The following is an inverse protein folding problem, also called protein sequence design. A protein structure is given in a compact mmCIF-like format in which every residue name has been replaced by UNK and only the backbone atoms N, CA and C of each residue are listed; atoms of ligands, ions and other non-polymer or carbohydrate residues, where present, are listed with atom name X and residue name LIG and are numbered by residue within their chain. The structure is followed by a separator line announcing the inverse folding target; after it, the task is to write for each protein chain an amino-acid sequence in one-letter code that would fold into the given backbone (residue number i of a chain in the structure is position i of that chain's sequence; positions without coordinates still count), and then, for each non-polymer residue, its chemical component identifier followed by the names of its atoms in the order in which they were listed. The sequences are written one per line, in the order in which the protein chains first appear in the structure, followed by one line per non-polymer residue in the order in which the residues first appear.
data_IF_526071674046
#
_entry.id   IF_526071674046
#
_cell.length_a   1.000
_cell.length_b   1.000
_cell.length_c   1.000
_cell.angle_alpha   90.00
_cell.angle_beta   90.00
_cell.angle_gamma   90.00
#
_symmetry.space_group_name_H-M   'P 1'
#
loop_
_entity.id
_entity.type
_entity.pdbx_description
1 polymer ?
#
# COMPACT_ATOMS: atom_id res chain seq x y z
N UNK A 1 5.40 -3.73 24.30
CA UNK A 1 5.04 -3.07 23.62
C UNK A 1 4.13 -1.57 24.45
N UNK A 2 4.56 -0.24 24.22
CA UNK A 2 4.15 0.75 25.01
C UNK A 2 2.46 1.54 24.74
N UNK A 3 2.25 1.11 23.23
CA UNK A 3 0.91 0.95 23.07
C UNK A 3 0.45 0.19 21.65
N UNK A 4 -0.83 -0.35 22.58
CA UNK A 4 -1.75 -1.45 21.87
C UNK A 4 -2.34 -0.66 20.75
N UNK A 5 -1.84 -1.89 19.55
CA UNK A 5 -1.61 -1.62 18.15
C UNK A 5 -3.40 -0.89 17.40
N UNK A 6 -4.07 -1.07 18.19
CA UNK A 6 -5.59 -0.53 17.83
C UNK A 6 -6.33 -0.03 18.74
N UNK A 7 -5.64 1.00 19.50
CA UNK A 7 -5.93 1.76 20.27
C UNK A 7 -5.99 3.12 20.07
N UNK A 8 -7.47 3.83 19.81
CA UNK A 8 -7.34 4.87 19.41
C UNK A 8 -6.78 6.10 20.23
N UNK A 9 -6.79 6.12 21.47
CA UNK A 9 -6.31 6.81 22.49
C UNK A 9 -4.64 7.41 22.56
N UNK A 10 -3.97 8.23 22.66
CA UNK A 10 -3.12 8.81 22.67
C UNK A 10 -2.57 8.50 24.47
N UNK A 11 -1.35 7.50 24.40
CA UNK A 11 -0.95 7.20 25.60
C UNK A 11 0.19 8.18 26.13
N UNK A 12 0.34 9.24 26.63
CA UNK A 12 1.13 9.96 27.17
C UNK A 12 2.31 10.56 26.12
N UNK A 13 3.42 9.55 25.60
CA UNK A 13 3.99 9.95 24.94
C UNK A 13 4.21 8.93 23.44
N UNK A 14 2.92 8.21 23.40
CA UNK A 14 3.17 7.16 22.18
C UNK A 14 1.24 7.24 21.64
N UNK A 15 1.49 7.20 20.14
CA UNK A 15 0.32 6.86 19.99
C UNK A 15 0.33 5.48 18.85
N UNK A 16 -0.50 5.18 18.33
CA UNK A 16 -0.53 3.87 17.53
C UNK A 16 -0.66 4.55 15.91
N UNK A 17 -0.25 3.81 14.98
CA UNK A 17 -0.50 4.20 13.59
C UNK A 17 -1.77 4.80 13.18
N UNK A 18 -2.90 3.74 14.14
CA UNK A 18 -4.23 3.80 13.99
C UNK A 18 -4.62 4.49 14.62
N UNK A 19 -4.48 5.65 15.73
CA UNK A 19 -4.61 6.32 16.26
C UNK A 19 -4.10 7.77 14.92
N UNK A 20 -3.24 7.49 14.87
CA UNK A 20 -2.62 8.92 14.43
C UNK A 20 -3.26 8.97 12.97
N UNK A 21 -3.77 7.82 12.44
CA UNK A 21 -4.91 7.90 10.87
C UNK A 21 -6.15 8.41 11.16
N UNK A 22 -6.40 8.05 12.22
CA UNK A 22 -7.76 7.88 12.92
C UNK A 22 -8.03 9.76 13.13
N UNK A 23 -7.06 10.51 13.48
CA UNK A 23 -7.54 11.98 13.83
C UNK A 23 -7.00 12.66 12.43
N UNK A 24 -6.18 12.06 11.71
CA UNK A 24 -6.24 12.80 10.25
C UNK A 24 -7.51 12.76 9.68
N UNK A 25 -8.24 11.86 9.60
CA UNK A 25 -9.55 11.48 8.70
C UNK A 25 -11.37 12.26 9.80
N UNK A 26 -10.57 12.37 11.26
CA UNK A 26 -11.55 13.33 11.79
C UNK A 26 -11.13 14.46 12.50
N UNK A 27 -12.00 15.51 12.01
CA UNK A 27 -11.86 17.04 12.78
C UNK A 27 -11.95 16.68 14.19
N UNK A 28 -11.23 15.90 14.57
CA UNK A 28 -11.26 15.99 16.48
C UNK A 28 -10.62 17.26 16.62
N UNK A 29 -10.50 17.48 17.80
CA UNK A 29 -9.86 18.24 18.93
C UNK A 29 -8.49 17.49 19.68
N UNK A 30 -8.18 16.24 19.23
CA UNK A 30 -7.05 15.32 19.55
C UNK A 30 -6.13 15.66 18.49
N UNK A 31 -6.16 16.41 17.01
CA UNK A 31 -5.13 16.72 16.38
C UNK A 31 -3.72 17.37 16.96
N UNK A 32 -4.03 18.58 17.55
CA UNK A 32 -2.82 18.98 18.42
C UNK A 32 -1.90 18.43 18.95
N UNK A 33 -2.74 17.12 19.90
CA UNK A 33 -2.29 16.52 20.77
C UNK A 33 -0.92 15.15 20.14
N UNK A 34 -0.88 15.20 18.70
CA UNK A 34 -0.16 14.52 17.73
C UNK A 34 1.69 15.24 18.36
N UNK A 35 1.22 16.46 18.58
CA UNK A 35 2.90 17.23 18.50
C UNK A 35 3.43 16.34 19.69
N UNK A 36 2.86 15.75 20.84
CA UNK A 36 3.63 15.30 21.79
C UNK A 36 3.73 13.88 21.52
N UNK A 37 3.50 13.44 20.49
CA UNK A 37 3.35 11.73 20.05
C UNK A 37 3.86 11.62 18.58
N UNK A 38 4.98 12.06 18.03
CA UNK A 38 5.05 12.20 16.63
C UNK A 38 6.30 13.37 16.83
N UNK A 39 7.32 13.15 15.91
CA UNK A 39 9.18 14.08 15.36
C UNK A 39 8.07 15.44 15.11
N UNK A 40 8.81 16.45 15.30
CA UNK A 40 8.27 18.15 15.06
C UNK A 40 8.55 18.06 13.63
N UNK A 41 9.19 17.54 12.84
CA UNK A 41 9.10 17.64 11.57
C UNK A 41 7.50 16.94 10.66
N UNK A 42 7.63 15.55 11.64
CA UNK A 42 6.37 14.95 11.00
C UNK A 42 4.74 15.68 11.14
N UNK A 43 5.21 16.32 12.24
CA UNK A 43 3.82 16.84 12.78
C UNK A 43 3.26 18.12 12.12
N UNK A 44 4.30 19.04 11.41
CA UNK A 44 3.98 19.61 10.40
C UNK A 44 3.74 19.55 8.54
N UNK A 45 4.18 18.27 8.78
CA UNK A 45 3.64 17.48 7.43
C UNK A 45 2.36 17.00 7.38
N UNK A 46 2.34 16.28 8.60
CA UNK A 46 0.46 15.78 8.79
C UNK A 46 -0.03 17.25 9.04
N UNK A 47 -0.06 18.15 9.45
CA UNK A 47 -0.61 19.42 9.57
C UNK A 47 -1.14 20.18 8.76
N UNK A 48 -0.21 19.79 7.49
CA UNK A 48 -0.03 20.26 5.91
C UNK A 48 -1.39 19.65 5.63
N UNK A 49 -1.12 18.06 5.63
CA UNK A 49 -2.06 16.87 4.96
C UNK A 49 -3.34 16.99 5.45
N UNK A 50 -3.75 17.75 7.12
CA UNK A 50 -5.13 17.49 7.14
C UNK A 50 -5.55 18.91 7.06
N UNK A 51 -5.06 20.05 7.04
CA UNK A 51 -5.46 21.23 6.08
C UNK A 51 -6.20 20.97 4.75
N UNK A 52 -5.52 20.43 4.04
CA UNK A 52 -5.40 20.57 2.33
C UNK A 52 -6.43 19.26 2.40
N UNK A 53 -6.75 18.20 3.08
CA UNK A 53 -7.15 17.14 3.39
C UNK A 53 -6.72 16.17 1.81
N UNK A 54 -5.69 16.23 1.96
CA UNK A 54 -4.89 15.07 0.64
C UNK A 54 -4.75 14.08 1.03
N UNK A 55 -5.91 12.93 1.57
CA UNK A 55 -5.87 12.12 2.15
C UNK A 55 -6.69 11.09 1.13
N UNK A 56 -5.85 9.91 1.29
CA UNK A 56 -6.32 8.75 0.79
C UNK A 56 -7.51 7.66 1.10
N UNK A 57 -8.53 7.88 0.35
CA UNK A 57 -9.93 7.21 0.98
C UNK A 57 -10.04 5.61 0.43
N UNK A 58 -10.23 4.79 0.95
CA UNK A 58 -10.16 3.36 -0.07
C UNK A 58 -11.69 2.97 -0.40
N UNK A 59 -12.57 3.99 -0.12
CA UNK A 59 -14.12 3.92 -0.85
C UNK A 59 -14.10 4.54 -2.28
N UNK A 60 -12.66 5.39 -2.26
CA UNK A 60 -12.75 5.30 -3.91
C UNK A 60 -12.54 4.34 -4.62
N UNK A 61 -11.80 3.07 -4.33
CA UNK A 61 -11.47 1.85 -4.99
C UNK A 61 -12.97 1.16 -5.35
N UNK A 62 -14.23 1.47 -4.28
CA UNK A 62 -15.70 0.69 -4.22
C UNK A 62 -16.00 0.58 -5.79
N UNK A 63 -16.19 1.10 -6.59
CA UNK A 63 -16.63 1.18 -7.60
C UNK A 63 -16.18 0.24 -8.41
N UNK A 64 -13.89 0.72 -8.63
CA UNK A 64 -13.63 -0.36 -9.11
C UNK A 64 -13.55 -1.69 -8.93
N UNK A 65 -13.71 -2.05 -7.40
CA UNK A 65 -13.96 -3.35 -7.00
C UNK A 65 -15.72 -4.10 -7.28
N UNK A 66 -16.43 -3.36 -7.47
CA UNK A 66 -17.63 -3.84 -7.48
C UNK A 66 -17.41 -4.15 -9.34
N UNK A 67 -17.25 -3.42 -9.97
CA UNK A 67 -17.07 -3.56 -11.31
C UNK A 67 -16.20 -5.20 -11.71
N UNK A 68 -14.96 -5.29 -11.03
CA UNK A 68 -14.23 -6.54 -11.60
C UNK A 68 -14.90 -7.11 -11.09
N UNK A 69 -15.79 -7.48 -9.88
CA UNK A 69 -16.51 -8.44 -8.90
C UNK A 69 -17.51 -8.98 -10.27
N UNK A 70 -17.82 -8.23 -10.40
CA UNK A 70 -19.63 -7.80 -11.27
C UNK A 70 -19.15 -8.87 -12.72
N UNK A 71 -18.30 -8.47 -13.41
CA UNK A 71 -17.34 -8.61 -14.64
C UNK A 71 -16.72 -10.10 -14.34
N UNK A 72 -16.07 -10.46 -13.33
CA UNK A 72 -15.68 -11.99 -12.80
C UNK A 72 -16.13 -13.01 -13.36
N UNK A 73 -15.30 -13.83 -13.82
CA UNK A 73 -15.65 -15.51 -13.68
C UNK A 73 -15.29 -16.29 -12.88
N UNK A 74 -16.06 -17.08 -12.11
CA UNK A 74 -15.76 -17.63 -11.28
C UNK A 74 -14.70 -18.58 -10.74
N UNK A 75 -14.25 -19.08 -12.14
CA UNK A 75 -12.87 -19.55 -12.22
C UNK A 75 -11.23 -18.58 -11.88
N UNK A 76 -11.70 -17.45 -12.34
CA UNK A 76 -10.77 -16.57 -12.11
C UNK A 76 -10.57 -15.97 -10.58
N UNK A 77 -11.57 -15.75 -10.15
CA UNK A 77 -12.48 -15.59 -8.46
C UNK A 77 -11.30 -16.53 -7.64
N UNK A 78 -11.43 -17.78 -8.01
CA UNK A 78 -10.99 -18.77 -7.33
C UNK A 78 -9.15 -19.23 -7.72
N UNK A 79 -8.65 -18.40 -7.98
CA UNK A 79 -7.29 -18.27 -8.79
C UNK A 79 -6.76 -17.11 -7.31
N UNK A 80 -7.59 -16.02 -7.11
CA UNK A 80 -6.91 -14.99 -5.95
C UNK A 80 -6.01 -15.41 -5.04
N UNK A 81 -5.70 -15.04 -4.52
CA UNK A 81 -4.97 -15.73 -3.59
C UNK A 81 -5.93 -14.62 -2.47
N UNK A 82 -6.12 -15.64 -1.23
CA UNK A 82 -6.47 -15.60 0.04
C UNK A 82 -7.92 -15.88 -0.35
N UNK A 83 -8.63 -16.04 -1.67
CA UNK A 83 -9.60 -16.58 -1.68
C UNK A 83 -9.68 -18.33 -1.81
N UNK A 84 -10.51 -19.11 -0.61
CA UNK A 84 -11.06 -20.41 -0.40
C UNK A 84 -12.35 -20.12 -1.09
N UNK A 85 -12.70 -21.61 -0.71
CA UNK A 85 -13.68 -22.54 -0.82
C UNK A 85 -15.11 -21.84 -0.68
N UNK A 86 -16.19 -21.53 -1.16
CA UNK A 86 -17.44 -20.74 -0.72
C UNK A 86 -17.28 -19.08 -0.36
N UNK A 87 -15.81 -18.34 -0.77
CA UNK A 87 -15.77 -16.95 -0.44
C UNK A 87 -16.70 -16.54 -1.91
N UNK A 88 -16.41 -16.79 -2.91
CA UNK A 88 -15.98 -16.56 -4.44
C UNK A 88 -17.53 -16.70 -4.64
N UNK A 89 -18.08 -17.53 -3.89
CA UNK A 89 -20.12 -16.82 -4.48
C UNK A 89 -20.36 -15.86 -3.18
N UNK A 90 -19.84 -16.03 -2.44
CA UNK A 90 -20.18 -14.96 -1.27
C UNK A 90 -19.69 -13.39 -1.78
N UNK A 91 -18.57 -13.43 -2.62
CA UNK A 91 -18.04 -12.16 -3.16
C UNK A 91 -18.90 -11.01 -4.15
N UNK A 92 -19.44 -12.74 -5.27
CA UNK A 92 -20.37 -12.31 -5.84
C UNK A 92 -21.34 -11.62 -5.58
N UNK A 93 -22.14 -12.41 -4.21
CA UNK A 93 -23.42 -11.97 -3.96
C UNK A 93 -23.31 -10.88 -3.25
N UNK A 94 -22.65 -10.40 -2.24
CA UNK A 94 -22.55 -9.20 -1.93
C UNK A 94 -22.32 -7.96 -2.59
N UNK A 95 -20.96 -7.85 -3.88
CA UNK A 95 -21.11 -7.70 -5.15
C UNK A 95 -22.37 -6.46 -5.82
N UNK A 96 -23.51 -7.53 -5.72
CA UNK A 96 -24.59 -7.52 -5.99
C UNK A 96 -25.45 -6.82 -5.61
N UNK A 97 -25.44 -7.01 -4.00
CA UNK A 97 -25.83 -6.02 -3.01
C UNK A 97 -25.48 -4.32 -2.45
N UNK A 98 -24.40 -4.67 -2.29
CA UNK A 98 -23.25 -3.75 -1.49
C UNK A 98 -23.59 -2.09 -2.07
N UNK A 99 -23.90 -1.49 -1.55
CA UNK A 99 -23.73 -0.38 -1.61
C UNK A 99 -22.91 0.71 -1.30
N UNK A 100 -21.82 0.62 -0.55
CA UNK A 100 -20.34 0.95 -0.58
C UNK A 100 -19.58 0.30 0.27
N UNK A 101 -18.00 0.48 0.32
CA UNK A 101 -17.42 -0.35 0.65
C UNK A 101 -17.30 -1.07 1.98
N UNK A 102 -17.64 0.31 3.00
CA UNK A 102 -18.17 -0.58 4.42
C UNK A 102 -19.17 -1.25 4.78
N UNK A 103 -20.74 -1.36 4.02
CA UNK A 103 -21.56 -2.03 3.59
C UNK A 103 -21.14 -3.62 3.05
N UNK A 104 -20.24 -3.43 2.11
CA UNK A 104 -19.69 -4.65 1.31
C UNK A 104 -19.09 -5.48 2.14
N UNK A 105 -18.04 -4.79 3.26
CA UNK A 105 -17.25 -5.36 4.01
C UNK A 105 -18.03 -6.10 5.43
N UNK A 106 -19.16 -5.53 5.96
CA UNK A 106 -19.87 -5.91 6.83
C UNK A 106 -20.96 -7.31 6.31
N UNK A 107 -21.53 -7.31 5.10
CA UNK A 107 -22.08 -8.36 4.97
C UNK A 107 -20.67 -9.43 4.60
N UNK A 108 -19.52 -9.10 3.90
CA UNK A 108 -18.83 -9.79 4.25
C UNK A 108 -18.03 -10.76 5.38
N UNK A 109 -17.88 -9.68 6.38
CA UNK A 109 -17.23 -10.12 7.67
C UNK A 109 -18.03 -11.17 8.10
N UNK A 110 -17.16 -11.98 8.88
CA UNK A 110 -17.59 -13.58 10.07
C UNK A 110 -15.96 -13.90 10.55
N UNK A 111 -16.82 -14.55 11.69
CA UNK A 111 -15.40 -14.89 12.22
C UNK A 111 -14.24 -16.12 11.50
N UNK A 112 -13.87 -16.80 10.27
CA UNK A 112 -13.98 -17.20 9.26
C UNK A 112 -12.90 -15.60 8.83
N UNK A 113 -13.64 -15.13 8.67
CA UNK A 113 -12.82 -13.83 7.49
C UNK A 113 -13.00 -12.35 8.27
N UNK A 114 -12.12 -11.97 8.91
CA UNK A 114 -11.66 -10.64 9.78
C UNK A 114 -11.58 -9.60 8.69
N UNK A 115 -12.12 -8.45 9.08
CA UNK A 115 -12.02 -7.47 8.24
C UNK A 115 -10.73 -6.94 7.70
N UNK A 116 -9.98 -7.60 8.31
CA UNK A 116 -8.17 -7.16 8.10
C UNK A 116 -7.69 -8.14 6.75
N UNK A 117 -8.35 -9.37 6.86
CA UNK A 117 -8.02 -10.36 5.76
C UNK A 117 -9.00 -9.79 4.35
N UNK A 118 -10.35 -9.18 4.73
CA UNK A 118 -11.29 -8.65 3.49
C UNK A 118 -10.56 -7.53 2.62
N UNK A 119 -9.81 -6.78 3.51
CA UNK A 119 -9.11 -5.39 3.18
C UNK A 119 -7.86 -5.53 2.60
N UNK A 120 -7.40 -6.83 2.50
CA UNK A 120 -5.91 -7.24 2.19
C UNK A 120 -6.42 -8.18 1.01
N UNK A 121 -7.92 -8.94 0.62
CA UNK A 121 -8.20 -9.31 -0.42
C UNK A 121 -8.77 -8.50 -1.53
N UNK A 122 -9.62 -7.65 -1.09
CA UNK A 122 -9.95 -6.24 -1.59
C UNK A 122 -8.49 -6.02 -2.56
N UNK A 123 -7.65 -5.98 -1.73
CA UNK A 123 -6.15 -5.59 -2.73
C UNK A 123 -5.42 -6.69 -3.82
N UNK A 124 -5.76 -8.18 -3.30
CA UNK A 124 -5.34 -9.10 -4.42
C UNK A 124 -6.08 -9.04 -5.18
N UNK A 125 -8.04 -8.79 -5.41
CA UNK A 125 -8.58 -8.76 -6.33
C UNK A 125 -8.23 -7.70 -7.37
N UNK A 126 -8.26 -6.73 -6.45
CA UNK A 126 -7.60 -5.20 -7.66
C UNK A 126 -6.63 -5.52 -8.56
N UNK A 127 -5.41 -6.07 -7.59
CA UNK A 127 -4.05 -5.95 -8.73
C UNK A 127 -3.63 -7.62 -9.30
N UNK A 128 -4.85 -8.31 -9.10
CA UNK A 128 -5.02 -9.11 -9.79
C UNK A 128 -3.94 -10.72 -8.77
N UNK A 129 -3.89 -10.27 -7.87
CA UNK A 129 -2.27 -11.00 -7.28
C UNK A 129 -2.95 -12.73 -7.14
N UNK A 130 -2.72 -13.68 -7.79
CA UNK A 130 -3.16 -15.03 -7.97
C UNK A 130 -2.12 -16.09 -6.91
N UNK A 131 -2.75 -17.37 -6.46
CA UNK A 131 -1.86 -18.16 -5.69
C UNK A 131 -0.61 -18.51 -6.31
N UNK A 132 -0.64 -18.83 -7.64
CA UNK A 132 0.44 -19.21 -8.52
C UNK A 132 1.42 -18.21 -8.68
N UNK A 133 1.05 -17.03 -8.41
CA UNK A 133 1.83 -15.34 -8.28
C UNK A 133 2.42 -15.91 -6.68
N UNK A 134 1.72 -15.63 -5.83
CA UNK A 134 2.23 -15.72 -4.73
C UNK A 134 3.52 -16.85 -4.57
N UNK A 135 3.09 -18.18 -4.78
CA UNK A 135 4.06 -19.15 -4.61
C UNK A 135 5.32 -18.96 -5.37
N UNK A 136 5.28 -18.54 -6.89
CA UNK A 136 6.45 -18.09 -7.01
C UNK A 136 7.40 -17.34 -7.01
N UNK A 137 6.47 -16.04 -5.80
CA UNK A 137 7.26 -15.24 -4.97
C UNK A 137 7.79 -16.00 -3.57
N UNK A 138 7.25 -16.31 -2.99
CA UNK A 138 7.62 -17.25 -2.06
C UNK A 138 8.79 -18.17 -2.27
N UNK A 139 8.93 -19.22 -3.72
CA UNK A 139 9.60 -20.02 -3.69
C UNK A 139 11.06 -18.95 -4.10
N UNK A 140 11.15 -17.87 -4.36
CA UNK A 140 12.21 -17.33 -5.37
C UNK A 140 12.79 -16.34 -3.83
N UNK A 141 11.88 -16.09 -3.13
CA UNK A 141 12.24 -14.97 -1.79
C UNK A 141 12.33 -13.12 -2.53
N UNK A 142 13.13 -12.18 -1.73
CA UNK A 142 13.57 -11.15 -2.30
C UNK A 142 14.32 -11.27 -3.33
N UNK A 143 13.87 -10.80 -4.19
CA UNK A 143 14.66 -10.54 -5.86
C UNK A 143 15.27 -9.02 -5.88
N UNK A 144 14.78 -7.71 -4.76
CA UNK A 144 15.25 -6.84 -4.99
C UNK A 144 15.32 -6.04 -3.84
N UNK A 145 15.72 -4.51 -3.70
CA UNK A 145 15.92 -4.15 -2.39
C UNK A 145 15.70 -2.46 -2.84
N UNK A 146 14.34 -1.68 -2.79
CA UNK A 146 14.12 -0.26 -3.33
C UNK A 146 14.52 0.64 -2.33
N UNK A 147 15.88 1.21 -2.54
CA UNK A 147 16.01 2.46 -1.80
C UNK A 147 14.89 3.85 -1.85
N UNK A 148 14.05 3.92 -0.91
CA UNK A 148 13.07 5.10 -0.97
C UNK A 148 13.68 6.19 -0.14
N UNK A 149 14.64 6.67 0.92
CA UNK A 149 15.15 7.80 0.64
C UNK A 149 17.18 7.26 1.59
N UNK A 150 18.05 8.37 1.39
CA UNK A 150 19.43 8.27 2.07
C UNK A 150 19.85 9.72 1.94
N UNK A 151 20.66 9.35 3.51
CA UNK A 151 21.78 10.86 3.39
C UNK A 151 22.93 10.93 2.97
N UNK A 152 24.02 11.46 3.51
CA UNK A 152 25.32 11.42 2.87
C UNK A 152 25.96 10.33 3.40
N UNK A 153 25.71 9.83 4.74
CA UNK A 153 26.52 8.48 5.16
C UNK A 153 25.73 7.21 4.20
N UNK A 154 24.41 7.02 3.88
CA UNK A 154 23.67 6.13 2.96
C UNK A 154 24.03 6.09 1.53
N UNK A 155 24.41 7.42 1.21
CA UNK A 155 25.46 7.82 -0.44
C UNK A 155 26.85 6.58 -0.26
N UNK A 156 27.82 6.63 0.92
CA UNK A 156 28.59 5.57 1.18
C UNK A 156 28.45 4.50 1.41
N UNK A 157 27.41 4.27 2.16
CA UNK A 157 26.60 2.42 2.39
C UNK A 157 26.67 1.89 0.70
N UNK A 158 25.17 2.94 0.30
CA UNK A 158 25.12 2.39 -1.13
C UNK A 158 25.88 1.89 -2.25
N UNK A 159 27.08 2.64 -1.98
CA UNK A 159 28.22 2.21 -2.77
C UNK A 159 28.69 0.88 -2.33
N UNK A 160 28.80 0.89 -0.96
CA UNK A 160 29.05 -0.86 -1.00
C UNK A 160 28.14 -1.63 -1.21
N UNK A 161 26.92 -1.49 -0.88
CA UNK A 161 25.76 -2.52 -1.00
C UNK A 161 25.47 -2.77 -2.33
N UNK A 162 26.11 -1.79 -3.66
CA UNK A 162 25.64 -2.72 -4.72
C UNK A 162 26.96 -3.10 -5.60
N UNK A 163 28.01 -3.26 -4.39
CA UNK A 163 29.13 -3.78 -4.99
C UNK A 163 28.59 -5.51 -4.24
N UNK A 164 28.09 -5.36 -3.01
CA UNK A 164 28.72 -6.68 -2.45
C UNK A 164 27.18 -7.44 -2.21
N UNK A 165 25.82 -6.90 -2.75
CA UNK A 165 24.95 -7.53 -2.30
C UNK A 165 24.02 -8.73 -3.74
N UNK A 166 23.95 -9.50 -2.64
CA UNK A 166 22.97 -10.66 -4.03
C UNK A 166 22.04 -10.12 -4.81
N UNK A 167 21.30 -9.33 -4.50
CA UNK A 167 20.14 -8.94 -4.79
C UNK A 167 20.40 -7.35 -5.41
N UNK A 168 19.58 -7.02 -6.82
CA UNK A 168 19.76 -5.65 -7.08
C UNK A 168 19.41 -4.63 -6.15
N UNK A 169 20.33 -3.42 -5.39
CA UNK A 169 19.81 -2.55 -5.20
C UNK A 169 18.82 -1.19 -6.23
N UNK A 170 17.40 -0.88 -5.79
CA UNK A 170 16.81 -0.29 -7.25
C UNK A 170 16.71 1.54 -6.43
N UNK A 171 17.89 2.20 -7.56
CA UNK A 171 17.45 3.63 -6.94
C UNK A 171 16.69 4.21 -7.71
N UNK A 172 16.87 3.75 -8.88
CA UNK A 172 15.53 4.24 -10.38
C UNK A 172 14.95 3.08 -10.73
N UNK A 173 13.45 2.82 -10.71
CA UNK A 173 13.00 1.89 -11.39
C UNK A 173 12.78 1.87 -13.14
N UNK A 174 13.03 2.44 -13.50
CA UNK A 174 13.26 2.77 -15.08
C UNK A 174 14.75 2.02 -15.46
N UNK A 175 15.72 1.87 -14.63
CA UNK A 175 16.69 0.94 -14.97
C UNK A 175 16.28 -0.46 -15.19
N UNK A 176 15.40 -1.17 -14.46
CA UNK A 176 14.98 -2.61 -14.58
C UNK A 176 13.49 -2.52 -15.13
N UNK A 177 12.75 -1.74 -14.73
CA UNK A 177 11.26 -2.26 -15.57
C UNK A 177 10.80 -0.42 -16.06
N UNK A 178 10.55 0.20 -16.93
CA UNK A 178 9.96 0.77 -17.61
C UNK A 178 8.45 0.82 -17.86
N UNK A 179 8.06 1.85 -17.87
CA UNK A 179 6.38 2.04 -17.95
C UNK A 179 5.61 1.06 -19.37
N UNK A 180 6.33 1.05 -20.27
CA UNK A 180 5.78 0.57 -21.63
C UNK A 180 6.06 -1.20 -21.18
N UNK A 181 7.51 -2.19 -20.86
CA UNK A 181 8.02 -3.11 -20.74
C UNK A 181 7.00 -3.32 -19.21
N UNK A 182 6.33 -3.22 -18.34
CA UNK A 182 5.53 -3.54 -17.12
C UNK A 182 4.18 -3.67 -17.99
N UNK A 183 3.63 -3.59 -19.01
CA UNK A 183 2.51 -3.65 -19.66
C UNK A 183 2.49 -4.98 -20.58
N UNK A 184 4.01 -5.65 -20.62
CA UNK A 184 3.92 -7.19 -21.38
C UNK A 184 3.36 -7.87 -21.18
N UNK A 185 3.56 -8.52 -22.05
CA UNK A 185 3.02 -10.16 -21.40
C UNK A 185 3.70 -11.11 -20.94
N UNK A 186 5.31 -11.10 -21.11
CA UNK A 186 6.38 -11.68 -20.78
C UNK A 186 7.72 -11.04 -20.02
N UNK A 187 6.74 -11.16 -18.54
CA UNK A 187 7.86 -10.29 -18.02
C UNK A 187 8.83 -11.29 -17.05
N UNK A 188 10.10 -11.48 -16.66
CA UNK A 188 10.66 -12.09 -15.61
C UNK A 188 9.78 -12.33 -14.49
N UNK A 189 10.32 -13.53 -13.33
CA UNK A 189 9.96 -13.22 -11.52
C UNK A 189 10.32 -11.94 -11.17
N UNK A 190 11.53 -11.43 -11.32
CA UNK A 190 11.86 -10.33 -10.68
C UNK A 190 11.43 -8.82 -11.34
N UNK A 191 10.43 -8.81 -12.81
CA UNK A 191 10.21 -7.65 -13.58
C UNK A 191 8.48 -7.95 -12.93
N UNK A 192 7.91 -8.92 -12.40
CA UNK A 192 6.43 -9.27 -12.43
C UNK A 192 6.62 -8.59 -10.63
N UNK A 193 7.52 -8.72 -10.14
CA UNK A 193 7.46 -8.22 -8.34
C UNK A 193 7.59 -6.98 -8.47
N UNK A 194 8.64 -6.05 -9.40
CA UNK A 194 8.80 -4.79 -9.63
C UNK A 194 7.14 -4.07 -10.43
N UNK A 195 6.76 -4.91 -10.83
CA UNK A 195 5.13 -4.54 -11.77
C UNK A 195 4.38 -4.36 -10.74
N UNK A 196 4.27 -5.48 -9.88
CA UNK A 196 2.97 -5.23 -8.72
C UNK A 196 3.47 -4.51 -8.20
N UNK A 197 4.28 -3.93 -7.20
CA UNK A 197 4.79 -2.97 -6.47
C UNK A 197 4.63 -1.19 -7.46
N UNK A 198 4.80 -1.33 -8.57
CA UNK A 198 4.51 -0.11 -9.22
C UNK A 198 3.13 0.12 -9.62
N UNK A 199 2.40 -1.05 -9.79
CA UNK A 199 0.62 -1.07 -9.78
C UNK A 199 -0.06 -0.96 -8.61
N UNK A 200 0.63 -1.18 -7.43
CA UNK A 200 0.16 -0.81 -6.44
C UNK A 200 0.22 0.67 -5.44
N UNK A 201 1.47 0.97 -6.56
CA UNK A 201 1.44 3.01 -6.37
C UNK A 201 -0.22 3.74 -7.16
N UNK A 202 -0.23 2.71 -8.25
CA UNK A 202 -0.96 3.26 -9.00
C UNK A 202 -2.40 3.37 -8.37
N UNK A 203 -2.80 1.77 -7.96
CA UNK A 203 -4.20 2.03 -7.05
C UNK A 203 -3.81 2.56 -6.07
N UNK A 204 -3.07 2.92 -5.29
CA UNK A 204 -3.05 4.07 -4.21
C UNK A 204 -3.39 5.16 -4.89
N UNK A 205 -2.88 5.52 -5.66
CA UNK A 205 -3.37 6.97 -6.38
C UNK A 205 -4.50 7.15 -6.84
N UNK A 206 -5.30 6.80 -7.14
CA UNK A 206 -6.85 6.23 -7.16
C UNK A 206 -7.56 6.59 -6.26
N UNK A 207 -6.70 6.53 -4.79
CA UNK A 207 -7.68 6.22 -3.00
C UNK A 207 -7.21 8.49 -2.85
N UNK A 208 -6.80 9.08 -4.18
CA UNK A 208 -7.24 10.33 -3.75
C UNK A 208 -7.99 10.78 -4.80
N UNK A 209 -9.02 12.37 -4.84
CA UNK A 209 -9.30 12.95 -5.17
C UNK A 209 -9.38 14.58 -5.26
N UNK A 210 -9.10 15.43 -6.29
CA UNK A 210 -8.56 14.09 -7.22
C UNK A 210 -7.65 13.26 -7.35
N UNK A 211 -7.58 12.38 -8.26
CA UNK A 211 -6.47 11.24 -8.14
C UNK A 211 -5.33 11.77 -8.83
N UNK A 212 -4.07 11.16 -7.97
CA UNK A 212 -2.73 11.54 -8.19
C UNK A 212 -2.06 10.84 -9.42
N UNK A 213 -1.29 11.73 -10.15
CA UNK A 213 -0.79 11.40 -11.33
C UNK A 213 0.13 10.07 -10.94
N UNK A 214 -1.05 9.65 -12.74
CA UNK A 214 0.19 8.45 -12.74
C UNK A 214 2.12 8.01 -13.38
N UNK A 215 2.47 6.85 -13.23
CA UNK A 215 3.67 6.96 -13.32
C UNK A 215 4.46 7.43 -12.08
N UNK A 216 4.37 7.41 -11.09
CA UNK A 216 5.34 8.30 -10.00
C UNK A 216 6.43 7.07 -9.83
N UNK A 217 5.95 6.51 -9.90
CA UNK A 217 7.69 4.78 -9.43
C UNK A 217 8.52 5.49 -10.58
N UNK A 218 8.56 5.76 -11.61
CA UNK A 218 8.79 5.85 -12.88
C UNK A 218 10.00 7.23 -13.10
N UNK A 219 8.99 7.79 -12.55
CA UNK A 219 9.58 9.47 -12.24
C UNK A 219 10.65 10.21 -11.12
N UNK A 220 10.18 9.29 -10.43
CA UNK A 220 10.44 9.96 -8.57
C UNK A 220 11.53 9.24 -8.42
N UNK A 221 12.97 9.97 -7.61
CA UNK A 221 13.87 9.46 -7.26
C UNK A 221 14.01 9.03 -5.77
N UNK A 222 14.79 8.48 -5.30
CA UNK A 222 15.09 8.83 -3.60
C UNK A 222 14.93 9.98 -3.54
N UNK A 223 14.61 9.88 -1.93
CA UNK A 223 14.39 11.39 -1.65
C UNK A 223 16.02 11.62 -0.46
N UNK A 224 16.97 12.22 -1.17
CA UNK A 224 17.99 12.39 -0.47
C UNK A 224 17.97 13.44 0.56
N UNK A 225 18.55 12.60 1.76
CA UNK A 225 18.46 13.97 3.10
C UNK A 225 20.01 14.58 3.27
N UNK A 226 20.37 16.01 2.73
CA UNK A 226 21.32 16.61 3.64
C UNK A 226 21.62 16.74 4.88
N UNK A 227 22.80 15.95 5.33
CA UNK A 227 23.15 15.82 6.36
C UNK A 227 23.44 17.88 6.76
N UNK A 228 23.36 18.64 7.38
CA UNK A 228 23.58 19.62 7.70
C UNK A 228 24.59 19.17 8.78
N UNK A 229 25.63 19.37 8.39
CA UNK A 229 26.66 19.45 9.58
C UNK A 229 26.69 20.60 10.78
N UNK A 230 26.12 20.54 11.44
CA UNK A 230 26.00 21.36 12.63
C UNK A 230 27.71 20.55 13.48
N UNK A 231 28.69 22.55 12.80
CA UNK A 231 29.86 22.44 13.78
C UNK A 231 29.10 22.68 15.18
#
# INVERSE_FOLDING_TARGET
MKAEHNNLNYQENFASGTAIRHSLYTNNSNFSKLKQVVPDETYFLLQEIHQTQDLPHLDYLFTNLISKLRLAKLDELTKIYGIREGLEYKLLKTANEAINLQDFFQKLKSKRYPLTNLQRLTLYLLLNITKDLIQRFDDTGALYARVLAFNDKGTELLKQMKKNASIPIITKTTSYLDSKKRCQQKLTTFEEMLAIDTYATELYNLCFNPFKPYGKDFTTSPYYFKTNNEN
#
